data_IF_111503320416
#
_entry.id   IF_111503320416
#
_cell.length_a   1.000
_cell.length_b   1.000
_cell.length_c   1.000
_cell.angle_alpha   90.00
_cell.angle_beta   90.00
_cell.angle_gamma   90.00
#
_symmetry.space_group_name_H-M   'P 1'
#
loop_
_entity.id
_entity.type
_entity.pdbx_description
1 polymer ?
#
# COMPACT_ATOMS: atom_id res chain seq x y z
N UNK A 1 -58.51 34.09 -2.28
CA UNK A 1 -57.51 34.61 -2.24
C UNK A 1 -56.63 33.02 -1.83
N UNK A 2 -55.75 32.40 -2.90
CA UNK A 2 -55.04 31.30 -2.50
C UNK A 2 -53.71 31.60 -1.98
N UNK A 3 -52.96 30.66 -0.79
CA UNK A 3 -51.85 31.00 -0.35
C UNK A 3 -50.91 30.20 -0.79
N UNK A 4 -50.01 30.95 -0.91
CA UNK A 4 -48.49 30.49 -1.69
C UNK A 4 -47.82 29.41 -0.69
N UNK A 5 -47.98 28.40 -1.17
CA UNK A 5 -46.70 27.57 -0.44
C UNK A 5 -45.16 28.18 -1.08
N UNK A 6 -44.23 28.17 0.08
CA UNK A 6 -42.73 28.30 -0.06
C UNK A 6 -42.64 27.43 -0.73
N UNK A 7 -41.76 26.77 -1.53
CA UNK A 7 -40.76 25.88 -2.05
C UNK A 7 -39.63 26.49 -1.47
N UNK A 8 -38.89 26.16 -0.25
CA UNK A 8 -37.80 26.13 0.22
C UNK A 8 -36.46 25.07 -0.53
N UNK A 9 -35.89 25.52 -1.42
CA UNK A 9 -34.91 24.90 -1.77
C UNK A 9 -33.45 24.44 -0.43
N UNK A 10 -33.06 23.25 -0.12
CA UNK A 10 -32.11 23.25 0.65
C UNK A 10 -31.24 24.08 0.80
N UNK A 11 -30.46 24.20 1.28
CA UNK A 11 -29.25 25.68 1.34
C UNK A 11 -28.31 24.29 0.81
N UNK A 12 -27.71 24.57 -0.22
CA UNK A 12 -26.48 24.04 -1.17
C UNK A 12 -25.18 24.25 -0.58
N UNK A 13 -25.29 25.06 0.58
CA UNK A 13 -23.65 25.58 0.84
C UNK A 13 -23.26 24.58 1.98
N UNK A 14 -24.09 23.38 2.72
CA UNK A 14 -23.95 22.86 3.67
C UNK A 14 -23.32 21.40 2.92
N UNK A 15 -23.78 21.33 1.87
CA UNK A 15 -23.46 19.70 1.04
C UNK A 15 -21.79 20.29 0.61
N UNK A 16 -20.95 21.22 0.47
CA UNK A 16 -19.79 21.26 0.20
C UNK A 16 -19.15 21.16 1.27
N UNK A 17 -19.37 21.60 2.63
CA UNK A 17 -18.78 21.21 3.60
C UNK A 17 -18.67 19.97 4.45
N UNK A 18 -19.34 18.84 4.12
CA UNK A 18 -19.52 17.42 3.88
C UNK A 18 -18.46 16.71 2.86
N UNK A 19 -18.27 17.34 1.98
CA UNK A 19 -17.66 16.74 0.72
C UNK A 19 -16.16 16.99 1.40
N UNK A 20 -15.36 17.53 2.12
CA UNK A 20 -14.59 18.14 2.85
C UNK A 20 -13.82 16.14 3.93
N UNK A 21 -15.03 16.07 4.35
CA UNK A 21 -14.55 14.63 4.96
C UNK A 21 -14.15 13.51 4.51
N UNK A 22 -14.32 13.36 3.11
CA UNK A 22 -13.22 12.11 2.82
C UNK A 22 -12.10 12.59 1.96
N UNK A 23 -11.24 13.43 2.09
CA UNK A 23 -9.87 13.61 2.05
C UNK A 23 -9.46 12.63 2.64
N UNK A 24 -8.88 11.60 2.01
CA UNK A 24 -7.55 10.48 1.78
C UNK A 24 -7.29 11.20 0.65
N UNK A 25 -5.48 11.76 0.93
CA UNK A 25 -4.71 12.80 0.20
C UNK A 25 -4.57 12.11 -1.12
N UNK A 26 -4.91 12.25 -1.89
CA UNK A 26 -3.92 12.42 -3.32
C UNK A 26 -2.74 13.29 -2.86
N UNK A 27 -1.92 12.99 -2.85
CA UNK A 27 -0.64 13.82 -2.50
C UNK A 27 -0.16 14.37 -3.90
N UNK A 28 -0.02 15.56 -4.28
CA UNK A 28 0.89 16.41 -5.40
C UNK A 28 2.16 16.39 -4.27
N UNK A 29 3.49 16.23 -4.78
CA UNK A 29 4.16 17.02 -4.85
C UNK A 29 5.53 15.74 -4.45
N UNK A 30 6.04 15.22 -5.00
CA UNK A 30 7.44 14.70 -5.35
C UNK A 30 8.36 15.10 -6.64
N UNK A 31 8.24 16.08 -7.25
CA UNK A 31 8.98 16.07 -8.43
C UNK A 31 10.66 16.62 -7.59
N UNK A 32 12.00 15.88 -7.10
CA UNK A 32 13.12 16.42 -7.15
C UNK A 32 14.01 16.12 -6.18
N UNK A 33 13.72 15.03 -5.55
CA UNK A 33 15.15 14.33 -4.96
C UNK A 33 15.61 12.93 -5.09
N UNK A 34 15.49 12.46 -6.50
CA UNK A 34 16.26 11.48 -6.47
C UNK A 34 17.26 10.90 -7.99
N UNK A 35 18.13 11.88 -7.49
CA UNK A 35 19.48 11.74 -8.82
C UNK A 35 20.95 11.75 -8.17
N UNK A 36 20.93 10.54 -7.04
CA UNK A 36 22.33 10.20 -6.70
C UNK A 36 22.68 9.01 -8.20
N UNK A 37 24.02 8.96 -8.71
CA UNK A 37 24.69 8.22 -9.49
C UNK A 37 25.40 6.67 -8.50
N UNK A 38 25.11 5.88 -8.55
CA UNK A 38 26.04 4.93 -8.37
C UNK A 38 27.09 3.80 -9.30
N UNK A 39 28.26 4.93 -9.59
CA UNK A 39 29.68 3.92 -10.18
C UNK A 39 29.69 2.92 -8.82
N UNK A 40 29.71 2.09 -8.66
CA UNK A 40 30.17 0.43 -7.98
C UNK A 40 31.65 0.58 -8.56
N UNK A 41 32.95 0.22 -8.39
CA UNK A 41 34.07 -0.51 -8.12
C UNK A 41 34.02 -1.56 -7.55
N UNK A 42 34.04 -2.82 -8.45
CA UNK A 42 34.37 -3.97 -7.21
C UNK A 42 35.97 -3.93 -6.59
N UNK A 43 35.61 -4.40 -5.24
CA UNK A 43 36.54 -4.66 -4.20
C UNK A 43 36.32 -5.76 -3.66
N UNK A 44 37.59 -6.81 -4.01
CA UNK A 44 37.87 -7.99 -3.04
C UNK A 44 38.90 -7.56 -1.79
N UNK A 45 38.02 -8.01 -0.64
CA UNK A 45 38.71 -7.82 1.02
C UNK A 45 37.86 -7.03 1.78
N UNK A 46 38.54 -7.29 3.00
CA UNK A 46 37.86 -6.81 4.46
C UNK A 46 38.24 -5.36 4.43
N UNK A 47 37.30 -4.85 4.24
CA UNK A 47 37.53 -3.27 4.57
C UNK A 47 37.78 -2.96 5.82
N UNK A 48 38.46 -2.01 6.14
CA UNK A 48 39.18 -0.97 7.46
C UNK A 48 38.15 -0.90 8.30
N UNK A 49 36.72 -0.64 7.64
CA UNK A 49 35.80 -0.17 8.65
C UNK A 49 34.73 -1.54 9.07
N UNK A 50 34.90 -2.86 8.90
CA UNK A 50 34.60 -4.00 9.34
C UNK A 50 33.37 -4.31 8.38
N UNK A 51 33.18 -4.45 7.04
CA UNK A 51 32.63 -5.21 6.07
C UNK A 51 33.58 -5.78 5.29
N UNK A 52 32.52 -7.31 5.05
CA UNK A 52 32.49 -8.13 3.69
C UNK A 52 33.14 -7.92 2.97
N UNK A 53 33.76 -8.67 1.82
CA UNK A 53 33.13 -8.09 0.28
C UNK A 53 31.41 -7.84 0.07
N UNK A 54 31.43 -6.84 -0.57
CA UNK A 54 29.87 -7.12 -1.10
C UNK A 54 29.16 -5.76 0.11
N UNK A 55 29.91 -5.13 0.77
CA UNK A 55 29.38 -4.68 2.11
C UNK A 55 28.45 -5.31 3.04
N UNK A 56 28.70 -6.47 3.79
CA UNK A 56 28.21 -7.55 4.47
C UNK A 56 28.79 -7.27 5.89
N UNK A 57 28.32 -6.50 6.95
CA UNK A 57 28.76 -6.37 8.29
C UNK A 57 29.73 -7.41 8.67
N UNK A 58 30.61 -7.67 9.17
CA UNK A 58 31.26 -8.48 10.15
C UNK A 58 30.20 -8.83 11.21
N UNK A 59 30.26 -10.11 11.34
CA UNK A 59 29.11 -10.50 12.81
C UNK A 59 29.85 -9.94 13.84
N UNK A 60 29.56 -8.95 14.80
CA UNK A 60 30.00 -8.63 16.11
C UNK A 60 30.47 -7.09 15.76
N UNK A 61 30.81 -6.68 14.49
CA UNK A 61 31.19 -5.59 14.59
C UNK A 61 30.44 -4.12 14.63
N UNK A 62 30.42 -3.23 15.02
CA UNK A 62 29.29 -2.29 15.46
C UNK A 62 28.18 -1.86 14.18
N UNK A 63 28.86 -1.96 13.16
CA UNK A 63 27.86 -1.64 12.05
C UNK A 63 26.96 -3.09 11.84
N UNK A 64 27.16 -4.24 12.33
CA UNK A 64 26.89 -5.68 12.36
C UNK A 64 25.68 -5.57 13.84
N UNK A 65 26.25 -5.01 14.90
CA UNK A 65 24.88 -4.95 15.92
C UNK A 65 23.92 -3.85 15.74
N UNK A 66 24.07 -2.67 14.94
CA UNK A 66 23.58 -1.64 14.82
C UNK A 66 22.25 -2.13 13.77
N UNK A 67 22.41 -3.21 12.74
CA UNK A 67 21.98 -3.67 11.59
C UNK A 67 20.96 -4.68 12.67
N UNK A 68 21.33 -5.46 13.53
CA UNK A 68 20.74 -6.77 14.44
C UNK A 68 19.59 -5.53 14.91
N UNK A 69 20.00 -4.77 15.93
CA UNK A 69 19.03 -3.68 16.25
C UNK A 69 17.89 -3.01 15.46
N UNK A 70 18.40 -2.57 13.92
CA UNK A 70 17.51 -2.10 13.21
C UNK A 70 16.16 -3.08 12.63
N UNK A 71 16.80 -4.35 12.44
CA UNK A 71 15.78 -5.58 12.07
C UNK A 71 14.87 -6.03 13.51
N UNK A 72 14.67 -5.62 14.28
CA UNK A 72 13.21 -5.60 15.71
C UNK A 72 13.12 -4.23 15.71
N UNK A 73 13.41 -3.31 15.59
CA UNK A 73 13.06 -1.86 16.17
C UNK A 73 12.54 -1.71 15.11
N UNK A 74 12.91 -1.60 13.69
CA UNK A 74 12.00 -1.02 12.58
C UNK A 74 10.74 -0.85 12.46
N UNK A 75 9.85 -1.70 12.90
CA UNK A 75 8.81 -2.01 12.67
C UNK A 75 8.10 -1.68 13.43
N UNK A 76 8.34 -1.88 14.77
CA UNK A 76 8.08 -1.25 16.66
C UNK A 76 7.55 0.41 16.47
N UNK A 77 9.25 0.94 15.84
CA UNK A 77 8.93 2.56 15.47
C UNK A 77 7.83 3.00 14.04
N UNK A 78 8.30 1.93 13.59
CA UNK A 78 6.89 2.60 12.40
C UNK A 78 5.82 2.65 13.05
N UNK A 79 5.25 1.50 14.30
CA UNK A 79 3.64 2.03 14.06
C UNK A 79 3.83 2.70 15.81
N UNK A 80 4.79 2.64 15.92
CA UNK A 80 4.67 4.00 17.23
C UNK A 80 4.95 5.19 16.61
N UNK A 81 5.26 5.40 15.75
CA UNK A 81 5.40 6.97 14.64
C UNK A 81 3.67 7.15 13.94
N UNK A 82 3.17 6.16 13.74
CA UNK A 82 1.92 5.71 13.09
C UNK A 82 1.10 6.55 14.53
N UNK A 83 1.24 5.73 15.92
CA UNK A 83 -0.01 6.10 16.39
C UNK A 83 0.52 7.03 17.08
N UNK A 84 1.86 8.27 17.32
CA UNK A 84 2.00 9.65 18.25
C UNK A 84 1.59 10.53 17.08
N UNK A 85 1.86 10.04 15.48
CA UNK A 85 1.27 10.78 14.36
C UNK A 85 -0.88 10.94 14.34
N UNK A 86 -1.54 10.00 14.85
CA UNK A 86 -2.45 9.61 14.97
C UNK A 86 -3.38 10.00 15.85
N UNK A 87 -2.58 10.29 17.34
CA UNK A 87 -2.70 10.70 18.32
C UNK A 87 -2.48 12.15 18.26
N UNK A 88 -1.83 12.85 17.96
CA UNK A 88 -1.48 14.26 17.81
C UNK A 88 -2.46 14.71 17.13
N UNK A 89 -2.78 14.17 15.67
CA UNK A 89 -3.36 14.64 14.78
C UNK A 89 -4.94 14.79 15.48
N UNK A 90 -4.97 13.86 15.89
CA UNK A 90 -6.36 14.28 16.58
C UNK A 90 -6.72 14.66 17.90
N UNK A 91 -5.74 15.39 18.93
CA UNK A 91 -5.75 16.42 19.95
C UNK A 91 -5.39 17.52 19.44
N UNK A 92 -4.67 17.66 18.54
CA UNK A 92 -4.42 19.26 17.97
C UNK A 92 -5.05 19.46 16.45
N UNK A 93 -6.34 18.72 16.42
CA UNK A 93 -7.26 19.14 15.06
C UNK A 93 -6.18 19.26 14.23
N UNK A 94 -5.40 18.87 13.65
CA UNK A 94 -4.43 18.66 12.05
C UNK A 94 -5.50 18.30 11.02
N UNK A 95 -5.17 19.57 10.04
CA UNK A 95 -5.91 19.51 8.66
C UNK A 95 -5.61 17.79 8.04
N UNK A 96 -6.42 17.06 8.10
CA UNK A 96 -5.96 15.49 7.42
C UNK A 96 -5.62 15.31 6.21
N UNK A 97 -5.97 16.98 5.13
CA UNK A 97 -5.32 16.77 3.95
C UNK A 97 -3.84 17.31 3.55
N UNK A 98 -3.24 17.63 5.08
CA UNK A 98 -1.73 18.34 5.30
C UNK A 98 -0.87 16.85 6.08
N UNK A 99 -1.69 16.11 6.84
CA UNK A 99 -1.00 15.05 7.44
C UNK A 99 -0.98 13.87 7.00
N UNK A 100 -1.57 13.63 6.22
CA UNK A 100 -1.34 12.69 5.82
C UNK A 100 -0.71 12.37 4.43
N UNK A 101 -0.62 12.98 3.69
CA UNK A 101 0.79 13.40 2.88
C UNK A 101 2.13 13.51 3.43
N UNK A 102 2.09 13.79 4.23
CA UNK A 102 3.57 14.72 4.94
C UNK A 102 3.60 13.41 6.06
N UNK A 103 2.94 12.74 6.28
CA UNK A 103 3.25 11.41 6.83
C UNK A 103 3.66 10.22 5.77
N UNK A 104 2.78 10.17 4.53
CA UNK A 104 3.56 9.32 3.73
C UNK A 104 4.39 9.47 3.16
N UNK A 105 4.94 10.88 3.12
CA UNK A 105 6.13 10.84 2.69
C UNK A 105 7.32 10.38 4.13
N UNK A 106 7.30 10.94 5.13
CA UNK A 106 7.90 10.29 6.17
C UNK A 106 8.11 8.58 6.17
N UNK A 107 6.83 7.75 5.78
CA UNK A 107 7.40 6.68 5.87
C UNK A 107 7.71 6.25 4.43
N UNK A 108 7.46 6.86 3.30
CA UNK A 108 8.63 6.58 1.97
C UNK A 108 9.99 6.87 2.87
N UNK A 109 10.41 7.64 2.97
CA UNK A 109 11.81 8.24 3.35
C UNK A 109 12.34 7.11 4.25
N UNK A 110 11.56 6.73 5.59
CA UNK A 110 12.13 5.83 6.67
C UNK A 110 12.04 4.40 5.84
N UNK A 111 11.35 4.20 5.30
CA UNK A 111 11.29 2.80 4.76
C UNK A 111 12.26 2.70 3.68
N UNK A 112 12.66 3.83 2.23
CA UNK A 112 13.54 3.42 2.03
C UNK A 112 14.89 3.90 2.28
N UNK A 113 15.08 4.72 3.60
CA UNK A 113 16.41 4.61 4.62
C UNK A 113 16.61 3.12 5.06
N UNK A 114 15.54 2.25 5.17
CA UNK A 114 15.61 0.83 5.73
C UNK A 114 16.21 0.22 5.12
N UNK A 115 15.71 -0.07 3.44
CA UNK A 115 16.33 -0.65 2.33
C UNK A 115 16.99 -0.80 2.02
N UNK A 116 18.01 0.61 2.59
CA UNK A 116 19.56 1.03 2.15
C UNK A 116 20.31 0.21 3.14
N UNK A 117 19.83 0.59 4.31
CA UNK A 117 20.42 -0.29 5.48
C UNK A 117 20.72 -1.59 5.94
N UNK A 118 19.33 -2.26 5.73
CA UNK A 118 19.05 -3.45 6.02
C UNK A 118 18.31 -4.56 4.93
N UNK A 119 18.75 -4.14 3.87
CA UNK A 119 17.82 -4.43 2.43
C UNK A 119 17.96 -6.23 2.92
N UNK A 120 16.78 -6.96 2.01
CA UNK A 120 16.21 -7.90 2.34
C UNK A 120 17.40 -8.64 1.06
N UNK A 121 17.18 -7.52 0.04
CA UNK A 121 17.70 -8.60 -1.19
C UNK A 121 18.73 -7.43 -1.88
N UNK A 122 19.88 -7.21 -1.86
CA UNK A 122 20.60 -6.04 -2.20
C UNK A 122 19.90 -5.63 -3.98
N UNK A 123 20.08 -6.96 -4.88
CA UNK A 123 19.60 -6.58 -6.18
C UNK A 123 18.41 -6.00 -6.92
N UNK A 124 17.59 -6.27 -5.55
CA UNK A 124 15.80 -5.30 -5.11
C UNK A 124 15.93 -4.07 -5.40
N UNK A 125 17.05 -3.60 -5.56
CA UNK A 125 16.68 -1.72 -5.50
C UNK A 125 16.75 -1.44 -6.57
N UNK A 126 16.18 -0.62 -6.65
CA UNK A 126 15.49 -0.21 -8.18
C UNK A 126 16.60 0.38 -8.84
N UNK A 127 16.79 0.43 -10.32
CA UNK A 127 17.66 0.46 -11.28
C UNK A 127 17.19 1.87 -11.74
N UNK A 128 18.09 2.87 -12.45
CA UNK A 128 17.62 4.24 -12.77
C UNK A 128 16.69 4.31 -13.83
N UNK A 129 16.12 3.05 -15.12
CA UNK A 129 15.17 3.28 -15.57
C UNK A 129 14.01 2.58 -14.71
N UNK A 130 14.11 1.97 -13.89
CA UNK A 130 12.79 1.32 -12.88
C UNK A 130 12.39 2.62 -12.10
N UNK A 131 13.27 3.18 -11.52
CA UNK A 131 12.88 4.64 -11.36
C UNK A 131 11.56 5.31 -12.05
N UNK A 132 12.19 5.74 -13.17
CA UNK A 132 11.32 6.31 -14.12
C UNK A 132 9.78 5.88 -14.01
N UNK A 133 9.72 4.42 -14.00
CA UNK A 133 8.29 3.88 -14.69
C UNK A 133 7.75 3.67 -13.41
N UNK A 134 8.48 3.55 -11.70
CA UNK A 134 8.10 3.57 -11.09
C UNK A 134 7.12 4.46 -10.59
N UNK A 135 8.20 5.77 -10.72
CA UNK A 135 7.68 7.15 -10.60
C UNK A 135 6.40 7.74 -11.75
N UNK A 136 6.13 7.06 -12.92
CA UNK A 136 4.93 7.34 -13.47
C UNK A 136 3.68 6.51 -12.82
N UNK A 137 4.10 5.25 -12.21
CA UNK A 137 3.01 4.10 -11.61
C UNK A 137 2.56 5.20 -10.59
N UNK A 138 3.56 5.70 -9.81
CA UNK A 138 3.57 6.54 -8.43
C UNK A 138 2.06 7.30 -8.87
N UNK A 139 2.60 8.20 -9.68
CA UNK A 139 1.57 9.40 -10.03
C UNK A 139 0.66 8.44 -11.02
N UNK A 140 0.09 7.69 -11.93
CA UNK A 140 -0.77 6.98 -12.25
C UNK A 140 -1.86 6.14 -10.89
N UNK A 141 -1.05 5.91 -9.52
CA UNK A 141 -1.77 5.01 -8.49
C UNK A 141 -2.89 6.42 -7.57
N UNK A 142 -2.06 7.73 -7.94
CA UNK A 142 -2.52 9.14 -7.31
C UNK A 142 -4.08 9.51 -8.18
N UNK A 143 -3.70 9.74 -9.17
CA UNK A 143 -5.18 9.55 -10.35
C UNK A 143 -5.89 9.03 -9.68
N UNK A 144 -5.48 7.44 -9.72
CA UNK A 144 -6.67 6.49 -9.52
C UNK A 144 -7.70 6.70 -8.08
N UNK A 145 -6.42 7.08 -7.19
CA UNK A 145 -7.01 7.51 -5.62
C UNK A 145 -8.00 8.72 -5.62
N UNK A 146 -7.43 9.93 -6.75
CA UNK A 146 -8.00 11.07 -6.27
C UNK A 146 -9.52 10.47 -7.17
N UNK A 147 -9.70 9.76 -8.39
CA UNK A 147 -11.02 9.31 -9.01
C UNK A 147 -11.92 8.66 -7.98
N UNK A 148 -10.98 7.82 -7.66
CA UNK A 148 -11.90 7.03 -6.27
C UNK A 148 -12.73 7.40 -5.23
N UNK A 149 -11.95 8.70 -4.92
CA UNK A 149 -12.20 9.62 -4.02
C UNK A 149 -13.75 10.63 -4.33
N UNK A 150 -13.32 10.89 -5.44
CA UNK A 150 -14.41 11.96 -6.42
C UNK A 150 -15.67 11.35 -6.90
N UNK A 151 -15.54 9.86 -7.04
CA UNK A 151 -16.42 8.64 -7.18
C UNK A 151 -17.49 7.96 -5.49
N UNK A 152 -17.04 8.23 -4.91
CA UNK A 152 -17.10 7.95 -3.46
C UNK A 152 -17.86 8.81 -3.16
N UNK A 153 -17.62 10.44 -3.04
CA UNK A 153 -18.25 11.54 -2.57
C UNK A 153 -19.35 11.69 -3.29
N UNK A 154 -19.62 11.16 -4.39
CA UNK A 154 -20.57 11.72 -5.60
C UNK A 154 -21.65 10.83 -4.93
N UNK A 155 -20.99 9.09 -4.54
CA UNK A 155 -22.33 8.53 -4.18
C UNK A 155 -22.45 8.66 -2.71
N UNK A 156 -22.03 9.12 -1.92
CA UNK A 156 -21.85 9.20 -0.69
C UNK A 156 -22.61 10.29 0.10
N UNK A 157 -22.57 11.31 -0.90
CA UNK A 157 -23.74 12.44 -0.46
C UNK A 157 -25.17 12.41 -1.13
N UNK A 158 -25.61 11.50 -1.12
CA UNK A 158 -27.08 11.12 -1.11
C UNK A 158 -27.99 9.80 -0.23
N UNK A 159 -26.36 9.27 0.14
CA UNK A 159 -26.67 7.97 1.46
C UNK A 159 -26.27 8.14 2.66
N UNK A 160 -25.50 8.85 3.10
CA UNK A 160 -24.55 8.58 4.14
C UNK A 160 -25.24 9.40 5.32
N UNK A 161 -25.07 7.88 6.68
CA UNK A 161 -25.53 8.49 7.97
C UNK A 161 -24.90 9.58 8.24
N UNK A 162 -25.52 10.02 9.22
CA UNK A 162 -25.67 11.72 9.77
C UNK A 162 -24.12 11.85 10.64
N UNK A 163 -24.54 11.03 11.56
CA UNK A 163 -23.58 11.18 12.76
C UNK A 163 -22.71 9.57 13.36
N UNK A 164 -21.64 9.67 13.63
CA UNK A 164 -21.20 8.54 14.46
C UNK A 164 -22.11 7.92 15.50
N UNK A 165 -22.11 6.33 15.57
CA UNK A 165 -22.77 6.12 16.70
C UNK A 165 -21.84 5.59 18.00
N UNK A 166 -20.67 5.59 17.94
CA UNK A 166 -19.71 5.05 18.12
C UNK A 166 -18.60 5.78 18.94
N UNK A 167 -18.23 6.02 20.27
CA UNK A 167 -17.22 7.07 20.94
C UNK A 167 -16.00 6.66 20.28
N UNK A 168 -15.00 7.50 19.80
CA UNK A 168 -13.76 7.59 19.13
C UNK A 168 -12.68 6.62 19.58
N UNK A 169 -12.72 5.63 20.69
CA UNK A 169 -12.19 5.01 21.23
C UNK A 169 -12.67 3.43 20.73
N UNK A 170 -13.75 3.35 20.31
CA UNK A 170 -14.21 2.39 19.78
C UNK A 170 -14.71 2.11 17.94
N UNK A 171 -14.75 3.58 17.75
CA UNK A 171 -14.88 3.81 16.77
C UNK A 171 -13.71 3.36 15.97
N UNK A 172 -12.40 4.26 16.13
CA UNK A 172 -11.36 3.52 15.41
C UNK A 172 -11.31 2.39 14.68
N UNK A 173 -10.92 1.71 16.19
CA UNK A 173 -10.58 0.01 15.97
C UNK A 173 -12.09 -0.43 14.66
N UNK A 174 -13.20 0.02 14.81
CA UNK A 174 -13.83 -0.30 14.03
C UNK A 174 -13.88 0.02 12.85
N UNK A 175 -13.37 1.15 12.64
CA UNK A 175 -13.41 1.69 11.13
C UNK A 175 -12.06 1.04 10.46
N UNK A 176 -11.03 0.90 11.54
CA UNK A 176 -9.73 -0.14 10.83
C UNK A 176 -9.97 -1.45 10.36
N UNK A 177 -11.01 -1.83 10.87
CA UNK A 177 -11.26 -3.47 10.53
C UNK A 177 -12.04 -3.52 9.71
N UNK A 178 -13.35 -2.32 9.26
CA UNK A 178 -14.22 -2.82 8.19
C UNK A 178 -13.08 -1.91 7.10
N UNK A 179 -12.42 -1.20 7.04
CA UNK A 179 -11.56 -0.69 6.35
C UNK A 179 -10.16 -1.58 5.72
N UNK A 180 -10.03 -2.24 6.50
CA UNK A 180 -9.08 -3.58 5.91
C UNK A 180 -9.67 -4.67 5.51
N UNK A 181 -11.49 -5.21 6.15
CA UNK A 181 -11.92 -6.40 5.32
C UNK A 181 -12.12 -5.82 3.76
N UNK A 182 -12.89 -4.91 3.97
CA UNK A 182 -12.89 -3.96 2.56
C UNK A 182 -11.62 -4.62 1.79
N UNK A 183 -10.52 -3.90 1.88
CA UNK A 183 -9.09 -3.81 0.77
C UNK A 183 -8.82 -5.30 0.85
N UNK A 184 -9.21 -6.10 2.23
CA UNK A 184 -8.68 -7.81 1.81
C UNK A 184 -9.82 -8.22 0.85
N UNK A 185 -11.13 -8.00 0.76
CA UNK A 185 -12.21 -8.66 -0.27
C UNK A 185 -11.28 -7.89 -1.43
N UNK A 186 -11.28 -6.64 -2.10
CA UNK A 186 -10.81 -6.09 -3.05
C UNK A 186 -9.80 -7.24 -3.64
N UNK A 187 -8.71 -7.16 -2.71
CA UNK A 187 -7.33 -7.85 -3.43
C UNK A 187 -7.89 -9.28 -3.32
N UNK A 188 -8.25 -9.78 -2.66
CA UNK A 188 -8.47 -11.23 -3.02
C UNK A 188 -9.67 -11.34 -4.20
N UNK A 189 -10.65 -10.64 -4.41
CA UNK A 189 -11.17 -10.48 -5.71
C UNK A 189 -10.23 -10.15 -7.04
N UNK A 190 -9.14 -9.00 -6.59
CA UNK A 190 -8.14 -9.19 -8.10
C UNK A 190 -7.34 -10.45 -7.96
N UNK A 191 -6.92 -11.31 -7.08
CA UNK A 191 -6.40 -12.34 -7.54
C UNK A 191 -7.78 -13.56 -8.42
N UNK A 192 -8.72 -13.82 -7.69
CA UNK A 192 -9.52 -14.58 -7.68
C UNK A 192 -10.87 -14.53 -9.16
N UNK A 193 -10.81 -13.50 -9.45
CA UNK A 193 -11.49 -12.53 -10.27
C UNK A 193 -11.09 -12.47 -11.74
N UNK A 194 -11.25 -13.38 -12.62
CA UNK A 194 -10.35 -12.95 -14.30
C UNK A 194 -10.62 -11.74 -14.92
N UNK A 195 -11.68 -10.98 -14.37
CA UNK A 195 -11.49 -9.70 -14.69
C UNK A 195 -10.68 -8.64 -13.89
N UNK A 196 -11.07 -8.83 -12.94
CA UNK A 196 -9.85 -8.03 -11.97
C UNK A 196 -8.32 -8.41 -12.16
N UNK A 197 -8.24 -9.22 -12.28
CA UNK A 197 -6.84 -9.98 -12.17
C UNK A 197 -5.97 -9.35 -13.75
N UNK A 198 -6.86 -8.74 -14.67
CA UNK A 198 -6.86 -8.13 -15.51
C UNK A 198 -6.26 -6.40 -15.18
N UNK A 199 -6.76 -5.99 -14.34
CA UNK A 199 -6.16 -4.57 -13.70
C UNK A 199 -4.98 -4.99 -12.39
N UNK A 200 -5.70 -5.95 -11.66
CA UNK A 200 -4.75 -6.04 -10.60
C UNK A 200 -3.28 -6.64 -11.02
N UNK A 201 -2.90 -7.75 -11.70
CA UNK A 201 -1.97 -8.30 -12.35
C UNK A 201 -0.92 -7.61 -12.65
N UNK A 202 -1.29 -6.41 -13.20
CA UNK A 202 -0.05 -5.21 -13.34
C UNK A 202 0.58 -4.95 -12.07
N UNK A 203 0.16 -5.29 -10.62
CA UNK A 203 1.18 -5.00 -9.60
C UNK A 203 1.84 -6.38 -9.30
N UNK A 204 1.81 -7.31 -10.45
CA UNK A 204 2.51 -8.20 -9.80
C UNK A 204 3.73 -8.76 -11.05
N UNK A 205 3.66 -7.78 -12.07
CA UNK A 205 4.65 -7.89 -13.34
C UNK A 205 6.12 -7.44 -12.23
N UNK A 206 6.65 -6.46 -11.77
CA UNK A 206 7.67 -6.20 -11.17
C UNK A 206 8.14 -8.10 -10.72
N UNK A 207 9.31 -8.14 -11.21
CA UNK A 207 10.11 -9.30 -10.54
C UNK A 207 10.82 -8.92 -9.36
N UNK A 208 11.19 -7.89 -8.49
CA UNK A 208 10.94 -7.26 -7.24
C UNK A 208 10.26 -7.18 -6.61
N UNK A 209 10.22 -6.87 -5.05
CA UNK A 209 9.18 -6.30 -4.04
C UNK A 209 9.98 -4.94 -3.31
N UNK A 210 9.59 -4.06 -3.49
CA UNK A 210 10.48 -2.65 -2.50
C UNK A 210 9.68 -1.78 -2.32
N UNK A 211 9.76 -0.44 -2.23
CA UNK A 211 8.83 0.40 -1.63
C UNK A 211 8.31 1.25 -2.41
N UNK A 212 9.25 1.32 -3.80
CA UNK A 212 8.91 2.03 -4.92
C UNK A 212 7.95 1.41 -5.89
N UNK A 213 8.18 -0.01 -5.84
CA UNK A 213 7.06 -0.53 -7.06
C UNK A 213 6.28 -1.21 -6.00
N UNK A 214 5.69 -0.67 -4.92
CA UNK A 214 4.47 -0.96 -4.30
C UNK A 214 3.12 0.12 -5.03
N UNK A 215 3.41 1.15 -5.96
CA UNK A 215 2.95 2.25 -6.77
C UNK A 215 2.60 1.34 -7.54
N UNK A 216 3.10 0.31 -8.75
CA UNK A 216 2.74 -0.17 -9.75
C UNK A 216 1.33 -0.89 -9.92
N UNK A 217 0.89 -0.20 -10.18
CA UNK A 217 -0.68 -0.53 -10.13
C UNK A 217 -1.68 -0.06 -11.69
N UNK A 218 -2.45 -0.41 -11.92
CA UNK A 218 -3.22 -0.16 -12.75
C UNK A 218 -4.46 0.81 -12.63
N UNK A 219 -4.58 1.77 -13.09
CA UNK A 219 -5.33 3.19 -12.53
C UNK A 219 -6.76 2.77 -11.66
N UNK A 220 -7.08 2.04 -12.94
CA UNK A 220 -9.06 1.50 -12.76
C UNK A 220 -8.76 0.52 -11.35
N UNK A 221 -7.96 -0.55 -10.65
CA UNK A 221 -6.82 -1.19 -9.75
C UNK A 221 -7.23 -0.39 -8.69
N UNK A 222 -6.70 0.28 -8.81
CA UNK A 222 -6.81 1.32 -7.63
C UNK A 222 -8.05 1.94 -7.50
N UNK A 223 -8.85 2.02 -8.16
CA UNK A 223 -9.98 2.87 -8.31
C UNK A 223 -10.68 2.17 -7.57
N UNK A 224 -11.13 0.60 -7.95
CA UNK A 224 -11.94 -0.72 -7.30
C UNK A 224 -11.58 -1.03 -5.82
N UNK A 225 -9.64 -0.56 -5.88
CA UNK A 225 -9.13 -1.28 -3.74
C UNK A 225 -9.73 0.12 -3.48
N UNK A 226 -9.46 1.30 -3.78
CA UNK A 226 -9.46 2.10 -2.97
C UNK A 226 -10.81 2.72 -2.33
N UNK A 227 -11.65 2.70 -3.79
CA UNK A 227 -13.34 3.16 -3.70
C UNK A 227 -13.88 1.82 -2.71
N UNK A 228 -13.95 0.90 -2.66
CA UNK A 228 -14.61 -0.21 -1.76
C UNK A 228 -14.01 0.06 -0.43
N UNK A 229 -12.92 0.34 -0.18
CA UNK A 229 -12.27 0.73 1.22
C UNK A 229 -13.11 2.13 1.38
N UNK A 230 -12.79 3.06 1.30
CA UNK A 230 -13.97 4.54 1.59
C UNK A 230 -14.85 4.60 1.40
N UNK A 231 -15.99 3.65 0.32
CA UNK A 231 -17.16 3.55 0.11
C UNK A 231 -17.48 2.51 1.79
N UNK A 232 -16.97 1.76 2.02
CA UNK A 232 -17.40 0.81 3.20
C UNK A 232 -17.46 2.25 4.21
N UNK A 233 -16.31 2.87 4.25
CA UNK A 233 -16.05 3.08 5.42
C UNK A 233 -17.16 4.66 5.96
N UNK A 234 -17.38 5.14 4.63
CA UNK A 234 -18.24 6.52 4.69
C UNK A 234 -20.08 5.71 4.85
N UNK A 235 -20.19 4.44 3.80
CA UNK A 235 -21.93 3.84 4.38
C UNK A 235 -21.52 3.32 5.53
N UNK A 236 -20.89 3.19 6.17
CA UNK A 236 -21.19 2.80 7.91
C UNK A 236 -20.98 3.99 8.49
N UNK A 237 -20.34 5.14 7.94
CA UNK A 237 -20.82 6.45 9.24
C UNK A 237 -19.53 6.86 9.80
N UNK A 238 -18.75 6.24 9.44
CA UNK A 238 -17.54 6.76 10.57
C UNK A 238 -17.08 8.01 10.62
N UNK A 239 -16.71 8.43 11.62
CA UNK A 239 -16.13 10.19 11.62
C UNK A 239 -14.60 10.30 10.72
N UNK A 240 -14.74 11.27 10.45
CA UNK A 240 -13.21 11.94 10.04
C UNK A 240 -12.07 11.69 10.45
N UNK A 241 -12.19 11.43 11.88
CA UNK A 241 -11.54 11.32 13.00
C UNK A 241 -10.51 9.62 12.40
N UNK A 242 -11.67 9.03 12.71
CA UNK A 242 -11.56 7.65 12.83
C UNK A 242 -10.95 6.89 12.11
N UNK A 243 -11.49 7.93 10.43
CA UNK A 243 -11.20 7.18 9.11
C UNK A 243 -9.56 8.12 8.59
N UNK A 244 -8.97 8.99 9.72
CA UNK A 244 -7.49 9.93 9.38
C UNK A 244 -6.67 8.44 10.21
N UNK A 245 -7.03 8.20 11.32
CA UNK A 245 -6.40 7.15 12.29
C UNK A 245 -6.20 5.85 11.01
N UNK A 246 -7.49 5.37 10.78
CA UNK A 246 -7.30 4.21 10.23
C UNK A 246 -6.79 3.97 8.94
N UNK A 247 -6.50 5.38 8.20
CA UNK A 247 -6.20 5.95 6.59
C UNK A 247 -4.58 5.74 6.98
N UNK A 248 -4.41 6.66 8.62
CA UNK A 248 -2.54 6.31 8.71
C UNK A 248 -2.28 5.14 8.48
N UNK A 249 -2.87 4.38 9.58
CA UNK A 249 -2.21 2.72 9.89
C UNK A 249 -1.76 1.96 8.23
N UNK A 250 -3.27 2.45 7.74
CA UNK A 250 -3.41 1.46 6.26
C UNK A 250 -2.45 1.33 5.33
N UNK A 251 -1.99 2.75 5.56
CA UNK A 251 -1.04 3.74 4.45
C UNK A 251 0.56 3.17 5.11
N UNK A 252 0.72 3.57 5.97
CA UNK A 252 2.23 2.42 6.98
C UNK A 252 2.36 1.37 6.20
N UNK A 253 1.35 0.47 6.77
CA UNK A 253 1.76 -0.95 6.61
C UNK A 253 1.25 -1.24 5.21
N UNK A 254 0.86 -1.12 4.44
CA UNK A 254 0.14 -1.23 2.73
C UNK A 254 2.14 -1.02 2.37
N UNK A 255 2.40 0.12 2.92
CA UNK A 255 4.09 0.25 2.60
C UNK A 255 5.57 -0.40 3.12
N UNK A 256 4.68 -0.71 3.81
CA UNK A 256 5.69 -1.51 5.03
C UNK A 256 5.82 -3.03 4.20
N UNK A 257 4.92 -3.69 4.14
CA UNK A 257 4.60 -5.20 3.68
C UNK A 257 5.19 -5.18 2.22
N UNK A 258 5.42 -4.44 1.23
CA UNK A 258 6.18 -4.22 -0.08
C UNK A 258 7.43 -3.46 0.04
N UNK A 259 8.37 -3.33 1.15
CA UNK A 259 9.37 -2.98 1.38
C UNK A 259 10.35 -3.99 1.80
N UNK A 260 11.41 -3.25 0.77
CA UNK A 260 12.44 -4.91 0.45
C UNK A 260 13.71 -4.91 1.75
N UNK A 261 13.00 -5.28 3.24
CA UNK A 261 13.90 -4.71 3.92
C UNK A 261 14.00 -6.38 4.68
N UNK A 262 15.02 -6.54 5.84
CA UNK A 262 15.32 -7.82 6.49
C UNK A 262 14.77 -7.78 7.61
N UNK A 263 13.34 -7.24 8.37
CA UNK A 263 12.41 -7.35 9.15
C UNK A 263 11.79 -8.79 9.23
N UNK A 264 12.19 -9.21 10.76
CA UNK A 264 10.88 -10.19 11.00
C UNK A 264 10.46 -9.83 12.40
N UNK A 265 9.24 -10.06 12.30
CA UNK A 265 7.90 -9.83 13.01
C UNK A 265 7.59 -10.90 14.01
N UNK A 266 7.91 -12.07 13.66
CA UNK A 266 7.88 -13.55 14.34
C UNK A 266 6.21 -13.73 14.21
N UNK A 267 5.73 -14.11 15.76
CA UNK A 267 4.37 -14.15 15.74
C UNK A 267 2.99 -12.90 15.77
N UNK A 268 3.47 -11.77 15.53
CA UNK A 268 2.82 -10.87 14.89
C UNK A 268 2.38 -10.77 13.53
N UNK A 269 2.98 -11.67 12.64
CA UNK A 269 2.30 -12.28 11.43
C UNK A 269 0.96 -12.43 11.41
N UNK A 270 0.94 -13.68 12.43
CA UNK A 270 -1.12 -13.89 12.71
C UNK A 270 -1.64 -12.86 13.19
N UNK A 271 -1.21 -11.34 13.14
CA UNK A 271 -2.09 -10.62 13.48
C UNK A 271 -2.15 -9.82 12.18
N UNK A 272 -0.53 -9.22 12.19
CA UNK A 272 -0.56 -8.08 10.93
C UNK A 272 0.31 -8.57 9.86
N UNK A 273 0.11 -7.53 9.04
CA UNK A 273 1.07 -8.61 7.23
C UNK A 273 2.38 -8.00 7.31
N UNK A 274 2.97 -8.40 6.78
CA UNK A 274 4.75 -8.27 7.29
C UNK A 274 5.23 -8.27 5.60
N UNK A 275 6.81 -8.03 5.55
CA UNK A 275 7.62 -8.48 3.95
C UNK A 275 7.60 -9.75 3.67
N UNK A 276 7.33 -10.26 5.50
CA UNK A 276 7.60 -11.91 5.11
C UNK A 276 6.62 -12.83 4.14
N UNK A 277 5.41 -11.86 4.41
CA UNK A 277 3.95 -12.46 4.04
C UNK A 277 3.48 -12.01 2.60
N UNK A 278 4.16 -10.72 2.27
CA UNK A 278 3.75 -10.15 0.69
C UNK A 278 4.33 -10.77 -0.24
N UNK A 279 5.76 -10.93 0.17
CA UNK A 279 6.79 -11.78 -0.64
C UNK A 279 6.47 -12.88 -0.93
N UNK A 280 5.80 -14.15 -0.28
CA UNK A 280 5.31 -15.06 -0.69
C UNK A 280 3.78 -14.83 -1.40
N UNK A 281 3.39 -14.09 -1.02
CA UNK A 281 2.11 -13.44 -2.08
C UNK A 281 2.83 -13.36 -3.32
N UNK A 282 3.61 -12.54 -3.65
CA UNK A 282 4.56 -11.89 -5.16
C UNK A 282 5.35 -13.42 -5.58
N UNK A 283 5.04 -14.64 -4.95
CA UNK A 283 5.56 -15.76 -5.72
C UNK A 283 5.24 -16.21 -6.76
N UNK A 284 6.30 -16.58 -8.05
CA UNK A 284 5.98 -17.30 -9.22
C UNK A 284 5.37 -18.52 -8.80
N UNK A 285 5.12 -18.93 -7.89
CA UNK A 285 4.66 -20.92 -7.15
C UNK A 285 3.11 -20.08 -6.75
N UNK A 286 2.33 -20.44 -7.37
CA UNK A 286 0.65 -20.23 -6.71
C UNK A 286 0.62 -21.04 -5.65
N UNK A 287 1.26 -22.02 -5.16
CA UNK A 287 0.91 -22.93 -4.27
C UNK A 287 1.34 -22.01 -2.71
N UNK A 288 2.26 -21.00 -3.05
CA UNK A 288 2.49 -20.28 -2.13
C UNK A 288 2.14 -18.88 -2.20
N UNK A 289 1.59 -18.28 -2.84
CA UNK A 289 1.14 -17.34 -3.59
C UNK A 289 -0.07 -16.94 -2.93
N UNK A 290 -0.92 -17.14 -1.78
CA UNK A 290 -2.18 -16.58 -0.56
C UNK A 290 -1.61 -15.56 0.11
N UNK A 291 -2.28 -15.01 0.76
CA UNK A 291 -2.17 -14.07 1.56
C UNK A 291 -2.68 -12.85 1.06
N UNK A 292 -4.06 -12.53 1.32
CA UNK A 292 -4.08 -11.34 0.80
C UNK A 292 -4.30 -10.17 1.07
N UNK A 293 -4.39 -10.14 2.87
CA UNK A 293 -4.29 -9.08 3.49
C UNK A 293 -2.97 -8.44 3.64
N UNK A 294 -3.02 -6.68 3.33
CA UNK A 294 -1.82 -6.12 3.36
C UNK A 294 -1.64 -5.23 4.40
N UNK A 295 -2.19 -4.99 5.61
CA UNK A 295 -2.50 -4.83 6.88
C UNK A 295 -2.71 -5.61 7.83
N UNK A 296 -3.54 -6.07 7.96
CA UNK A 296 -3.80 -7.21 8.60
C UNK A 296 -4.10 -8.93 8.70
N UNK A 297 -3.32 -9.92 8.86
CA UNK A 297 -3.56 -11.23 8.64
C UNK A 297 -5.05 -11.92 9.54
N UNK A 298 -5.40 -11.47 9.87
CA UNK A 298 -6.88 -11.29 10.42
C UNK A 298 -8.10 -12.28 9.36
N UNK A 299 -7.98 -11.57 8.13
CA UNK A 299 -8.86 -12.07 7.25
C UNK A 299 -8.71 -13.70 6.36
N UNK A 300 -7.04 -13.24 6.14
CA UNK A 300 -6.18 -14.62 5.69
C UNK A 300 -6.92 -15.69 6.91
N UNK A 301 -6.51 -15.70 7.62
CA UNK A 301 -7.41 -16.69 8.93
C UNK A 301 -8.30 -16.94 8.75
N UNK A 302 -9.23 -16.12 8.52
CA UNK A 302 -11.05 -16.13 8.40
C UNK A 302 -11.47 -16.64 7.46
N UNK A 303 -10.60 -16.29 6.17
CA UNK A 303 -11.13 -16.84 4.43
C UNK A 303 -10.12 -17.88 4.37
N UNK A 304 -9.05 -18.45 5.21
CA UNK A 304 -8.44 -19.89 4.83
C UNK A 304 -7.27 -19.28 3.93
N UNK A 305 -6.77 -18.43 3.49
CA UNK A 305 -5.76 -17.56 2.44
C UNK A 305 -4.66 -17.43 3.14
N UNK A 306 -4.25 -17.66 4.48
CA UNK A 306 -3.12 -17.29 5.62
C UNK A 306 -1.96 -18.04 4.89
N UNK A 307 -1.33 -17.76 4.47
CA UNK A 307 0.34 -18.17 3.98
C UNK A 307 1.17 -17.92 5.14
N UNK A 308 2.08 -18.00 6.08
CA UNK A 308 3.33 -17.78 6.14
C UNK A 308 4.06 -18.91 6.71
N UNK A 309 5.01 -19.17 6.78
CA UNK A 309 6.52 -19.93 7.37
C UNK A 309 7.46 -19.70 7.72
N UNK A 310 7.73 -19.82 9.22
CA UNK A 310 8.82 -18.95 9.59
C UNK A 310 10.37 -19.10 8.50
N UNK A 311 10.71 -18.17 8.05
CA UNK A 311 11.73 -18.69 7.22
C UNK A 311 11.51 -19.08 6.06
N UNK A 312 10.59 -18.65 5.93
CA UNK A 312 10.42 -19.16 3.94
C UNK A 312 10.21 -17.59 3.14
N UNK A 313 11.43 -18.28 1.74
CA UNK A 313 11.36 -16.75 1.44
C UNK A 313 10.57 -17.74 -0.35
N UNK A 314 10.38 -17.30 -1.05
CA UNK A 314 10.01 -17.37 -2.44
C UNK A 314 11.25 -17.57 -2.98
N UNK A 315 10.82 -18.53 -4.06
CA UNK A 315 12.33 -18.66 -5.05
C UNK A 315 12.56 -17.82 -5.93
N UNK A 316 11.77 -17.32 -7.09
CA UNK A 316 11.41 -15.93 -7.59
C UNK A 316 10.04 -14.87 -7.48
N UNK A 317 9.71 -13.93 -7.65
CA UNK A 317 8.79 -13.12 -7.39
C UNK A 317 8.01 -12.37 -8.93
N UNK A 318 7.02 -12.68 -9.10
CA UNK A 318 6.84 -11.93 -10.36
C UNK A 318 5.29 -12.69 -10.67
N UNK A 319 4.97 -12.38 -11.67
CA UNK A 319 4.14 -13.28 -12.39
C UNK A 319 4.52 -14.41 -12.82
N UNK A 320 3.74 -16.07 -12.54
CA UNK A 320 3.60 -17.10 -12.70
C UNK A 320 4.29 -17.42 -14.21
N UNK A 321 3.01 -16.63 -15.35
CA UNK A 321 3.55 -16.45 -16.83
C UNK A 321 4.16 -15.24 -17.22
N UNK A 322 5.06 -15.17 -17.28
CA UNK A 322 5.84 -13.42 -17.45
C UNK A 322 5.02 -13.01 -18.72
N UNK A 323 4.64 -13.80 -19.66
CA UNK A 323 4.31 -13.44 -21.35
C UNK A 323 2.95 -12.88 -20.57
N UNK A 324 2.38 -12.96 -19.47
CA UNK A 324 0.73 -12.56 -19.89
C UNK A 324 0.38 -11.54 -19.58
N UNK A 325 1.04 -10.65 -18.82
CA UNK A 325 1.17 -9.17 -19.12
C UNK A 325 2.54 -8.36 -19.96
N UNK A 326 2.22 -6.75 -20.35
CA UNK A 326 3.02 -6.24 -20.75
C UNK A 326 4.37 -5.91 -19.82
N UNK A 327 5.66 -5.84 -19.83
CA UNK A 327 6.21 -5.34 -19.08
C UNK A 327 6.40 -4.28 -18.26
N UNK A 328 6.65 -3.88 -17.08
CA UNK A 328 6.74 -2.63 -16.46
C UNK A 328 6.84 -1.21 -17.06
N UNK A 329 8.08 -1.45 -18.03
CA UNK A 329 7.82 -0.46 -18.88
C UNK A 329 7.50 0.18 -20.28
N UNK A 330 6.21 -0.69 -19.99
CA UNK A 330 5.35 -0.80 -21.49
C UNK A 330 3.99 0.02 -20.95
N UNK A 331 4.06 0.99 -20.13
CA UNK A 331 2.77 2.10 -19.50
C UNK A 331 1.42 1.57 -19.96
N UNK A 332 1.70 2.09 -21.56
CA UNK A 332 0.30 2.42 -22.36
C UNK A 332 -0.09 1.21 -22.34
N UNK A 333 0.55 0.00 -22.94
CA UNK A 333 0.35 -1.21 -23.33
C UNK A 333 -0.42 -1.79 -21.99
N UNK A 334 0.21 -1.71 -20.90
CA UNK A 334 -0.07 -2.09 -19.51
C UNK A 334 -2.06 -1.30 -19.00
N UNK A 335 -1.75 0.02 -19.41
CA UNK A 335 -3.22 0.33 -19.19
C UNK A 335 -4.33 -0.14 -20.56
N UNK A 336 -3.67 -0.34 -21.45
CA UNK A 336 -5.19 -0.57 -22.52
C UNK A 336 -4.92 -2.52 -22.04
N UNK A 337 -3.83 -3.05 -21.45
CA UNK A 337 -4.37 -4.60 -21.25
C UNK A 337 -5.45 -5.38 -20.89
N UNK A 338 -6.19 -4.42 -19.68
CA UNK A 338 -7.81 -4.82 -19.53
C UNK A 338 -8.61 -4.97 -20.97
N UNK A 339 -8.46 -4.26 -22.39
CA UNK A 339 -9.45 -4.12 -23.14
C UNK A 339 -9.09 -5.32 -24.09
N UNK A 340 -7.94 -5.86 -23.95
CA UNK A 340 -7.19 -6.59 -25.14
C UNK A 340 -7.90 -8.11 -24.81
N UNK A 341 -8.71 -8.66 -25.83
CA UNK A 341 -8.95 -9.98 -25.09
C UNK A 341 -7.86 -10.99 -25.67
N UNK A 342 -8.30 -11.85 -24.36
CA UNK A 342 -7.04 -13.14 -24.16
C UNK A 342 -7.49 -13.86 -25.29
N UNK A 343 -6.18 -13.88 -25.89
CA UNK A 343 -6.04 -14.70 -27.39
C UNK A 343 -6.03 -16.11 -26.60
N UNK A 344 -7.41 -17.00 -26.98
CA UNK A 344 -7.46 -18.53 -26.77
C UNK A 344 -6.54 -18.84 -27.13
N UNK A 345 -5.23 -19.53 -26.19
CA UNK A 345 -4.73 -20.59 -26.60
C UNK A 345 -5.27 -21.95 -26.76
N UNK A 346 -5.25 -21.76 -28.34
CA UNK A 346 -5.84 -23.59 -29.38
C UNK A 346 -5.10 -24.38 -28.42
N UNK A 347 -5.30 -25.85 -27.40
CA UNK A 347 -4.57 -26.99 -27.20
C UNK A 347 -3.87 -27.14 -28.49
N UNK A 348 -2.27 -27.17 -28.11
CA UNK A 348 -1.58 -27.79 -28.81
C UNK A 348 -1.96 -29.32 -29.06
N UNK A 349 -2.53 -29.35 -30.45
CA UNK A 349 -2.87 -30.87 -30.53
C UNK A 349 -2.01 -32.05 -30.74
#
# INVERSE_FOLDING_TARGET
>A
MPREIPLGFPDVRGLFSRARLLAFPSTIAFLGVFCMSNSDPEFEGIAPDGFLSGGIPVPGSLAGRARAVLRVAAYPLLLAATVVVAGAALSLEWDPARVSPLFLVGVLLYLTLLERLIPHQRDWHPSTAEWRWYGMYFLLTMVGSALAQLLVATAVGVVAPADPALPLGAEIPAALLSGSLAGYLAHRLGHTNRWLWRLHGVHHVPQKVNVANNGVNHVADIVVAQGAVQLTLALVGFSPESVLAAGLFTAAQGYFVHANIDVRIGRLNHVLASPEQHRLHHSTDLAEAGHYGSDLSLWDHLFGSFTWYAGREPAAVGLHDPTSFPATGEILASLLHPLHRAKRRRPSA
#
